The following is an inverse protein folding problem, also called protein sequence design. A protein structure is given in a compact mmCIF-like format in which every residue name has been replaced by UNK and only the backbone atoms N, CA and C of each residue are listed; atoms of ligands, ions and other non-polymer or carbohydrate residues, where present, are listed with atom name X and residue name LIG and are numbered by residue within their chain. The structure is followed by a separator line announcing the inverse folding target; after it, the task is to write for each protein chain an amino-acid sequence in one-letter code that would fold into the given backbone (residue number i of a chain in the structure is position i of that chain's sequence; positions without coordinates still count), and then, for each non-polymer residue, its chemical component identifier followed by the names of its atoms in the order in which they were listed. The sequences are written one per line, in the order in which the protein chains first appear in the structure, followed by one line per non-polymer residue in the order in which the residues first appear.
data_IF_190061086905
#
_entry.id   IF_190061086905
#
_cell.length_a   1.000
_cell.length_b   1.000
_cell.length_c   1.000
_cell.angle_alpha   90.00
_cell.angle_beta   90.00
_cell.angle_gamma   90.00
#
_symmetry.space_group_name_H-M   'P 1'
#
loop_
_entity.id
_entity.type
_entity.pdbx_description
1 polymer ?
#
# COMPACT_ATOMS: atom_id res chain seq x y z
N UNK A 1 22.88 -5.04 -0.04
CA UNK A 1 22.48 -6.13 -0.33
C UNK A 1 21.21 -5.84 -1.68
N UNK A 2 20.99 -6.71 -2.46
CA UNK A 2 20.37 -6.67 -3.84
C UNK A 2 19.16 -6.72 -3.60
N UNK A 3 18.37 -5.47 -3.88
CA UNK A 3 16.31 -6.09 -3.88
C UNK A 3 16.54 -7.09 -4.80
N UNK A 4 15.57 -7.90 -5.13
CA UNK A 4 15.16 -8.80 -6.01
C UNK A 4 14.78 -8.17 -7.00
N UNK A 5 14.48 -8.02 -8.08
CA UNK A 5 14.13 -7.81 -9.02
C UNK A 5 12.37 -8.40 -9.59
N UNK A 6 11.54 -7.81 -9.64
CA UNK A 6 10.06 -8.44 -9.48
C UNK A 6 9.48 -7.55 -10.62
N UNK A 7 9.71 -8.46 -11.57
CA UNK A 7 8.97 -7.58 -13.25
C UNK A 7 7.88 -8.26 -13.24
N UNK A 8 6.84 -7.03 -12.97
CA UNK A 8 5.28 -7.17 -13.40
C UNK A 8 4.85 -7.43 -14.67
N UNK A 9 5.50 -8.51 -15.49
CA UNK A 9 4.81 -8.43 -16.37
C UNK A 9 3.55 -9.62 -16.62
N UNK A 10 2.75 -9.13 -16.86
CA UNK A 10 1.19 -10.25 -16.91
C UNK A 10 1.46 -10.55 -18.48
N UNK A 11 2.08 -11.72 -18.43
CA UNK A 11 1.69 -12.28 -19.58
C UNK A 11 1.01 -13.75 -19.25
N UNK A 12 0.19 -13.79 -19.84
CA UNK A 12 -1.13 -15.14 -19.50
C UNK A 12 -0.45 -16.23 -20.39
N UNK A 13 0.48 -16.82 -19.86
CA UNK A 13 0.82 -18.14 -20.26
C UNK A 13 -0.10 -19.65 -20.17
N UNK A 14 -0.83 -19.45 -21.14
CA UNK A 14 -1.98 -21.01 -21.34
C UNK A 14 -0.68 -22.26 -21.37
N UNK A 15 -1.61 -22.99 -20.17
CA UNK A 15 -0.71 -24.34 -20.54
C UNK A 15 -1.83 -25.17 -21.24
N UNK A 16 -1.40 -25.47 -22.38
CA UNK A 16 -1.82 -26.62 -23.52
C UNK A 16 -2.66 -27.87 -22.70
N UNK A 17 -3.46 -28.16 -22.34
CA UNK A 17 -3.88 -29.98 -22.04
C UNK A 17 -4.23 -30.30 -23.26
N UNK A 18 -4.14 -31.58 -22.99
CA UNK A 18 -4.73 -32.84 -24.30
C UNK A 18 -5.86 -33.65 -23.64
N UNK A 19 -6.75 -33.78 -24.33
CA UNK A 19 -7.13 -35.05 -24.00
C UNK A 19 -8.89 -34.87 -23.63
N UNK A 20 -9.52 -35.07 -25.11
CA UNK A 20 -11.72 -34.91 -25.47
C UNK A 20 -11.94 -36.10 -24.37
N UNK A 21 -12.44 -36.02 -23.16
CA UNK A 21 -13.74 -37.05 -23.17
C UNK A 21 -14.94 -35.70 -22.93
N UNK A 22 -16.20 -36.65 -23.44
CA UNK A 22 -17.38 -36.14 -24.01
C UNK A 22 -18.11 -36.83 -22.56
N UNK A 23 -19.30 -35.96 -22.29
CA UNK A 23 -20.38 -36.44 -21.07
C UNK A 23 -21.68 -35.10 -21.61
N UNK A 24 -22.51 -36.23 -21.22
CA UNK A 24 -24.01 -36.30 -22.10
C UNK A 24 -24.72 -35.54 -21.55
N UNK A 25 -25.11 -34.49 -21.75
CA UNK A 25 -26.15 -33.10 -21.27
C UNK A 25 -27.43 -34.11 -21.03
N UNK A 26 -28.64 -33.66 -20.20
CA UNK A 26 -29.74 -34.31 -19.43
C UNK A 26 -30.27 -33.57 -20.19
N UNK A 27 -32.13 -34.31 -20.54
CA UNK A 27 -33.12 -33.68 -21.11
C UNK A 27 -33.74 -32.06 -20.67
N UNK A 28 -34.65 -31.42 -21.57
CA UNK A 28 -36.01 -30.66 -21.34
C UNK A 28 -36.73 -31.44 -20.48
N UNK A 29 -37.52 -30.10 -19.70
CA UNK A 29 -38.64 -30.28 -19.30
C UNK A 29 -39.84 -29.41 -19.78
N UNK A 30 -41.07 -28.88 -20.03
CA UNK A 30 -41.42 -28.48 -20.81
C UNK A 30 -42.10 -27.00 -20.21
N UNK A 31 -42.91 -26.08 -20.66
CA UNK A 31 -43.05 -24.88 -20.74
C UNK A 31 -45.05 -24.99 -20.70
N UNK A 32 -45.59 -24.49 -20.08
CA UNK A 32 -47.17 -24.27 -20.63
C UNK A 32 -47.45 -22.67 -20.22
N UNK A 33 -47.55 -21.80 -21.21
CA UNK A 33 -48.72 -20.77 -21.08
C UNK A 33 -49.61 -21.09 -19.95
N UNK A 34 -49.99 -19.59 -20.08
CA UNK A 34 -50.60 -18.73 -20.74
C UNK A 34 -51.71 -17.64 -19.97
N UNK A 35 -51.61 -16.08 -20.46
CA UNK A 35 -52.87 -15.06 -20.67
C UNK A 35 -53.40 -14.18 -19.75
N UNK A 36 -53.39 -12.51 -20.07
CA UNK A 36 -53.57 -11.75 -20.28
C UNK A 36 -53.20 -10.20 -20.33
N UNK A 37 -53.15 -9.65 -22.03
CA UNK A 37 -54.27 -9.25 -22.21
C UNK A 37 -54.29 -9.01 -23.35
N UNK A 38 -55.48 -8.59 -24.61
CA UNK A 38 -55.65 -7.79 -25.56
C UNK A 38 -55.65 -6.24 -25.84
N UNK A 39 -55.23 -5.33 -26.62
CA UNK A 39 -56.25 -5.52 -28.20
C UNK A 39 -55.68 -4.27 -28.68
N UNK A 40 -54.73 -4.99 -30.48
CA UNK A 40 -55.80 -4.38 -31.30
C UNK A 40 -55.88 -2.74 -31.92
N UNK A 41 -55.12 -2.26 -32.86
CA UNK A 41 -55.27 -1.60 -33.83
C UNK A 41 -54.78 -2.36 -35.28
N UNK A 42 -55.13 -2.46 -36.45
CA UNK A 42 -55.09 -3.49 -37.57
C UNK A 42 -54.38 -2.06 -38.86
N UNK A 43 -53.25 -2.39 -39.25
CA UNK A 43 -53.13 -1.79 -40.74
C UNK A 43 -51.72 -2.25 -41.41
N UNK A 44 -52.35 -3.11 -42.27
CA UNK A 44 -51.82 -3.64 -43.50
C UNK A 44 -50.76 -2.89 -44.41
N UNK A 45 -49.38 -4.16 -44.57
CA UNK A 45 -48.68 -4.52 -45.29
C UNK A 45 -48.11 -3.77 -46.55
N UNK A 46 -46.46 -4.20 -46.65
CA UNK A 46 -46.25 -4.62 -48.01
C UNK A 46 -44.86 -5.40 -48.19
N UNK A 47 -44.97 -6.41 -48.86
CA UNK A 47 -43.63 -6.69 -49.12
C UNK A 47 -42.49 -6.23 -49.45
N UNK A 48 -41.01 -6.70 -49.04
CA UNK A 48 -40.11 -6.97 -50.68
C UNK A 48 -38.75 -6.67 -49.28
N UNK A 49 -38.02 -8.10 -49.96
CA UNK A 49 -36.28 -8.82 -49.93
C UNK A 49 -36.53 -8.27 -51.51
N UNK A 50 -34.77 -8.30 -51.62
CA UNK A 50 -34.14 -8.82 -52.15
C UNK A 50 -32.81 -8.06 -51.45
N UNK A 51 -31.11 -8.26 -51.51
CA UNK A 51 -30.57 -9.64 -51.35
C UNK A 51 -29.37 -9.67 -51.13
N UNK A 52 -28.60 -10.89 -50.88
CA UNK A 52 -26.97 -10.80 -50.24
C UNK A 52 -26.45 -10.85 -51.87
N UNK A 53 -24.77 -10.12 -51.59
CA UNK A 53 -24.40 -11.00 -52.15
C UNK A 53 -22.81 -11.63 -51.61
N UNK A 54 -22.78 -12.60 -51.97
CA UNK A 54 -22.13 -14.23 -52.25
C UNK A 54 -20.45 -13.39 -52.33
N UNK A 55 -19.58 -13.93 -51.49
CA UNK A 55 -18.33 -13.95 -52.24
C UNK A 55 -17.40 -15.38 -51.97
N UNK A 56 -17.55 -16.43 -52.31
CA UNK A 56 -16.11 -16.85 -52.31
C UNK A 56 -15.36 -16.95 -53.14
N UNK A 57 -13.98 -16.49 -52.93
CA UNK A 57 -12.73 -17.40 -52.62
C UNK A 57 -11.58 -17.33 -53.15
N UNK A 58 -10.72 -16.90 -52.59
CA UNK A 58 -9.29 -17.41 -53.37
C UNK A 58 -8.21 -17.30 -52.48
N UNK A 59 -7.56 -18.69 -52.06
CA UNK A 59 -6.00 -18.47 -51.78
C UNK A 59 -5.10 -18.55 -51.90
N UNK A 60 -3.76 -17.54 -51.60
CA UNK A 60 -2.43 -17.75 -52.08
C UNK A 60 -1.61 -17.50 -51.13
N UNK A 61 -1.12 -18.56 -50.42
CA UNK A 61 0.35 -18.41 -50.05
C UNK A 61 1.13 -18.52 -48.73
N UNK A 62 0.77 -19.39 -48.05
CA UNK A 62 2.61 -19.28 -47.38
C UNK A 62 3.12 -20.15 -47.48
N UNK A 63 4.29 -19.85 -46.48
CA UNK A 63 5.23 -20.91 -46.94
C UNK A 63 6.09 -21.30 -45.22
N UNK A 64 6.40 -22.31 -44.94
CA UNK A 64 6.70 -22.71 -43.94
C UNK A 64 7.81 -22.41 -43.04
N UNK A 65 7.98 -22.78 -41.80
CA UNK A 65 8.90 -22.95 -40.92
C UNK A 65 10.29 -23.94 -41.08
N UNK A 66 10.89 -23.24 -40.47
CA UNK A 66 12.74 -23.95 -40.78
C UNK A 66 12.93 -23.46 -39.83
N UNK A 67 13.46 -24.70 -38.90
CA UNK A 67 14.56 -24.23 -37.73
C UNK A 67 15.82 -24.48 -37.70
N UNK A 68 16.53 -24.70 -36.51
CA UNK A 68 17.68 -23.50 -36.84
C UNK A 68 19.41 -23.90 -36.73
N UNK A 69 20.40 -23.21 -37.20
CA UNK A 69 21.34 -23.60 -37.37
C UNK A 69 22.80 -22.41 -36.76
N UNK A 70 23.52 -22.38 -35.69
CA UNK A 70 24.98 -21.92 -35.61
C UNK A 70 25.52 -20.92 -36.33
N UNK A 71 26.08 -19.91 -35.88
CA UNK A 71 27.38 -19.87 -35.98
C UNK A 71 28.53 -18.80 -34.61
N UNK A 72 28.83 -20.16 -34.37
CA UNK A 72 30.32 -19.40 -33.15
C UNK A 72 31.46 -18.98 -34.23
N UNK A 73 31.90 -17.78 -33.33
CA UNK A 73 33.12 -17.09 -33.57
C UNK A 73 33.39 -15.79 -32.43
N UNK A 74 34.65 -15.63 -31.38
CA UNK A 74 35.98 -16.62 -31.39
C UNK A 74 36.68 -16.03 -30.17
N UNK A 75 36.88 -16.56 -29.10
CA UNK A 75 37.60 -16.00 -27.83
C UNK A 75 39.13 -15.73 -28.50
N UNK A 76 39.97 -15.77 -27.74
CA UNK A 76 40.36 -15.95 -26.12
C UNK A 76 41.45 -14.85 -25.55
N UNK A 77 41.50 -15.68 -24.12
CA UNK A 77 42.45 -15.03 -23.35
C UNK A 77 42.85 -14.04 -21.96
N UNK A 78 42.90 -14.28 -20.86
CA UNK A 78 43.77 -14.41 -20.24
C UNK A 78 43.20 -15.18 -18.57
N UNK A 79 43.39 -15.97 -18.15
CA UNK A 79 43.12 -16.02 -16.65
C UNK A 79 44.50 -15.62 -15.93
N UNK A 80 44.24 -15.30 -14.36
CA UNK A 80 44.43 -15.21 -13.40
C UNK A 80 43.77 -14.87 -12.37
N UNK A 81 43.10 -15.85 -11.26
CA UNK A 81 43.96 -16.30 -10.52
C UNK A 81 44.34 -16.09 -8.50
N UNK A 82 43.41 -15.67 -8.16
CA UNK A 82 43.09 -15.40 -6.38
C UNK A 82 42.13 -15.42 -6.07
N UNK A 83 42.41 -15.85 -4.78
CA UNK A 83 41.59 -17.03 -3.60
C UNK A 83 40.29 -15.94 -3.12
N UNK A 84 39.25 -16.34 -2.61
CA UNK A 84 37.92 -16.09 -1.61
C UNK A 84 38.38 -16.64 -0.22
N UNK A 85 38.51 -15.65 0.48
CA UNK A 85 38.44 -16.10 1.49
C UNK A 85 36.75 -15.04 2.25
N UNK A 86 36.52 -16.82 2.47
CA UNK A 86 35.13 -17.13 3.89
C UNK A 86 35.09 -16.83 4.89
N UNK A 87 34.13 -15.56 5.01
CA UNK A 87 33.95 -15.27 6.70
C UNK A 87 32.53 -15.08 7.26
N UNK A 88 32.40 -15.95 8.52
CA UNK A 88 31.81 -16.88 8.96
C UNK A 88 30.45 -16.02 9.95
N UNK A 89 29.35 -16.11 10.20
CA UNK A 89 28.76 -16.10 11.49
C UNK A 89 29.69 -15.94 12.73
N UNK A 90 29.12 -14.97 13.09
CA UNK A 90 29.55 -14.58 14.96
C UNK A 90 28.05 -14.18 15.56
N UNK A 91 27.71 -15.38 16.54
CA UNK A 91 26.73 -15.16 17.22
C UNK A 91 27.37 -15.83 18.59
N UNK A 92 27.21 -14.34 19.76
CA UNK A 92 27.68 -15.17 21.23
C UNK A 92 28.83 -15.14 22.13
N UNK A 93 27.76 -13.83 22.58
CA UNK A 93 29.12 -13.35 23.98
C UNK A 93 28.42 -14.22 25.49
N UNK A 94 28.71 -15.01 25.73
CA UNK A 94 28.59 -15.72 27.57
C UNK A 94 30.05 -15.58 27.97
N UNK A 95 29.82 -14.51 29.08
CA UNK A 95 31.16 -14.60 29.97
C UNK A 95 30.76 -15.33 31.04
N UNK A 96 31.50 -16.85 31.66
CA UNK A 96 31.54 -17.84 32.35
C UNK A 96 32.20 -17.56 33.59
N UNK A 97 32.08 -16.82 34.95
CA UNK A 97 32.87 -16.71 36.35
C UNK A 97 33.21 -17.98 36.55
N UNK A 98 33.87 -18.00 37.03
CA UNK A 98 34.64 -19.83 37.76
C UNK A 98 35.21 -18.94 39.61
N UNK A 99 34.50 -19.20 40.27
CA UNK A 99 35.10 -19.40 41.70
C UNK A 99 36.10 -19.72 42.41
N UNK A 100 37.12 -19.19 43.17
CA UNK A 100 37.56 -19.47 44.21
C UNK A 100 37.81 -19.02 45.53
N UNK A 101 37.58 -20.19 46.50
CA UNK A 101 36.84 -19.99 47.91
C UNK A 101 38.84 -19.80 49.18
N UNK A 102 38.59 -18.80 49.83
CA UNK A 102 39.00 -18.93 51.22
C UNK A 102 40.58 -19.07 51.36
N UNK A 103 40.88 -18.47 52.30
CA UNK A 103 41.80 -18.93 53.23
C UNK A 103 42.57 -17.83 54.28
N UNK A 104 42.22 -17.82 55.84
CA UNK A 104 42.55 -17.10 56.79
C UNK A 104 44.43 -17.47 57.25
N UNK A 105 44.72 -16.02 57.86
CA UNK A 105 45.61 -15.94 59.22
C UNK A 105 46.68 -15.22 59.15
N UNK A 106 46.48 -14.32 60.77
CA UNK A 106 47.41 -13.41 61.38
C UNK A 106 48.41 -14.49 62.14
N UNK A 107 49.73 -14.06 62.47
CA UNK A 107 49.88 -12.86 63.76
C UNK A 107 50.83 -12.51 64.08
N UNK A 108 50.67 -11.23 64.71
CA UNK A 108 51.90 -10.72 65.62
C UNK A 108 52.89 -10.01 64.87
N UNK A 109 54.19 -9.14 65.97
CA UNK A 109 54.02 -8.72 67.14
C UNK A 109 54.87 -7.30 67.26
N UNK A 110 54.86 -6.15 68.24
CA UNK A 110 55.57 -5.33 69.10
C UNK A 110 56.11 -4.22 68.31
N UNK A 111 56.47 -3.05 68.73
CA UNK A 111 56.44 -2.54 69.88
C UNK A 111 56.48 -1.43 69.91
N UNK A 112 57.02 -0.48 71.04
CA UNK A 112 57.19 1.07 71.41
C UNK A 112 56.07 2.40 71.64
N UNK A 113 56.01 2.40 72.68
CA UNK A 113 56.33 3.27 73.71
C UNK A 113 56.62 4.95 73.78
N UNK A 114 55.82 5.55 73.99
CA UNK A 114 55.72 7.04 73.97
C UNK A 114 54.64 7.71 74.67
N UNK A 115 55.04 7.60 76.09
CA UNK A 115 53.93 8.36 77.65
C UNK A 115 53.66 10.17 76.96
N UNK A 116 52.34 10.24 77.69
CA UNK A 116 51.94 11.70 78.46
C UNK A 116 50.88 11.91 79.12
N UNK A 117 50.48 12.07 79.74
CA UNK A 117 49.87 12.59 80.86
C UNK A 117 48.01 12.97 80.78
N UNK A 118 47.29 12.93 81.49
CA UNK A 118 47.23 13.26 82.96
C UNK A 118 45.73 12.78 83.53
N UNK A 119 45.59 12.47 84.69
CA UNK A 119 44.77 11.83 85.68
C UNK A 119 43.04 12.45 85.33
N UNK A 120 42.38 11.79 85.68
CA UNK A 120 41.43 11.09 87.32
C UNK A 120 40.48 12.36 87.43
N UNK A 121 38.94 12.33 86.93
CA UNK A 121 38.54 11.26 88.29
C UNK A 121 37.80 12.23 89.27
N UNK A 122 36.61 12.20 89.51
CA UNK A 122 35.48 12.40 90.30
C UNK A 122 34.22 13.07 90.50
N UNK A 123 33.24 12.55 90.64
CA UNK A 123 31.72 12.26 91.46
C UNK A 123 30.91 13.32 91.41
N UNK A 124 29.99 13.31 91.37
CA UNK A 124 28.52 13.31 91.67
C UNK A 124 28.51 14.32 92.39
N UNK A 125 26.73 15.18 92.02
CA UNK A 125 25.92 16.09 92.94
C UNK A 125 24.34 16.11 92.28
N UNK A 126 23.25 15.47 93.00
CA UNK A 126 22.08 15.89 92.56
C UNK A 126 21.42 16.92 92.34
N UNK A 127 20.39 16.88 91.45
CA UNK A 127 19.09 17.36 92.06
C UNK A 127 17.77 17.05 90.90
N UNK A 128 16.47 16.35 91.22
CA UNK A 128 15.26 16.88 90.90
C UNK A 128 14.82 16.74 89.52
N UNK A 129 14.21 15.38 89.26
CA UNK A 129 12.76 15.76 88.58
C UNK A 129 11.71 16.49 89.00
N UNK A 130 10.42 16.63 87.70
CA UNK A 130 9.72 15.16 86.79
C UNK A 130 9.71 15.96 85.53
N UNK A 131 8.98 15.59 84.89
CA UNK A 131 7.66 14.74 84.26
C UNK A 131 7.35 14.14 82.88
N UNK A 132 7.23 13.17 82.66
CA UNK A 132 5.82 12.29 81.02
C UNK A 132 6.28 13.34 80.46
N UNK A 133 6.82 12.47 79.20
CA UNK A 133 5.77 11.24 77.85
C UNK A 133 6.73 10.80 77.52
N UNK A 134 6.18 9.26 77.33
CA UNK A 134 6.88 8.26 76.79
C UNK A 134 6.17 8.48 75.05
N UNK A 135 7.27 8.83 74.11
CA UNK A 135 6.63 8.67 72.49
C UNK A 135 7.93 7.66 72.08
N UNK A 136 7.07 7.05 71.47
CA UNK A 136 7.89 5.69 70.65
C UNK A 136 8.14 6.16 69.51
N UNK A 137 9.40 6.40 69.19
CA UNK A 137 10.22 7.04 67.71
C UNK A 137 10.33 5.77 66.97
N UNK A 138 9.21 5.48 66.09
CA UNK A 138 9.59 4.83 64.74
C UNK A 138 11.01 5.43 64.23
N UNK A 139 11.43 4.45 63.79
CA UNK A 139 13.04 4.32 63.19
C UNK A 139 12.66 5.52 61.89
N UNK A 140 13.76 6.80 61.95
CA UNK A 140 13.46 7.63 60.79
C UNK A 140 14.39 6.97 59.45
N UNK A 141 15.21 6.11 60.12
CA UNK A 141 16.02 5.37 58.82
C UNK A 141 15.48 4.33 58.25
N UNK A 142 14.27 3.99 58.02
CA UNK A 142 13.15 2.90 57.47
C UNK A 142 12.06 3.96 56.28
N UNK A 143 11.96 5.28 57.11
CA UNK A 143 11.34 6.19 55.83
C UNK A 143 11.89 6.64 55.11
N UNK A 144 13.54 6.95 55.65
CA UNK A 144 14.35 7.21 54.16
C UNK A 144 14.53 6.39 52.78
N UNK A 145 14.96 4.83 53.62
CA UNK A 145 14.84 3.92 52.59
C UNK A 145 13.62 3.57 51.99
N UNK A 146 12.51 3.71 52.22
CA UNK A 146 11.37 3.35 51.29
C UNK A 146 11.09 5.18 50.65
N UNK A 147 11.53 6.06 50.74
CA UNK A 147 11.43 7.19 49.62
C UNK A 147 12.24 6.75 48.62
N UNK A 148 13.66 6.26 49.23
CA UNK A 148 14.52 6.10 47.50
C UNK A 148 13.72 4.64 46.78
N UNK A 149 13.72 3.61 47.16
CA UNK A 149 13.15 2.95 46.59
C UNK A 149 11.92 3.80 45.88
N UNK A 150 10.56 4.12 46.21
CA UNK A 150 9.61 4.99 45.70
C UNK A 150 10.24 5.73 44.42
N UNK A 151 11.15 6.11 45.24
CA UNK A 151 11.80 7.37 43.79
C UNK A 151 12.31 6.71 42.31
N UNK A 152 13.25 5.20 43.09
CA UNK A 152 13.55 4.34 42.01
C UNK A 152 12.56 3.83 41.23
N UNK A 153 11.47 3.29 41.72
CA UNK A 153 10.27 2.89 41.12
C UNK A 153 9.47 3.74 39.99
N UNK A 154 9.71 5.00 40.96
CA UNK A 154 8.97 6.22 39.56
C UNK A 154 9.60 6.48 38.62
N UNK A 155 11.23 6.37 38.99
CA UNK A 155 12.06 7.03 37.29
C UNK A 155 12.08 5.64 36.25
N UNK A 156 11.65 4.44 36.92
CA UNK A 156 12.34 3.64 35.93
C UNK A 156 10.57 3.19 35.71
N UNK A 157 9.72 3.14 35.82
CA UNK A 157 8.12 3.78 35.66
C UNK A 157 8.29 4.78 34.87
N UNK A 158 8.55 6.37 34.88
CA UNK A 158 8.42 6.92 33.78
C UNK A 158 9.85 6.76 32.29
N UNK A 159 10.63 6.26 32.88
CA UNK A 159 11.44 5.72 31.94
C UNK A 159 10.87 4.89 31.47
N UNK A 160 10.23 3.55 31.47
CA UNK A 160 9.26 2.52 30.73
C UNK A 160 8.37 3.44 30.01
N UNK A 161 7.42 4.19 30.36
CA UNK A 161 6.42 4.98 30.01
C UNK A 161 6.96 5.89 28.68
N UNK A 162 8.31 6.45 28.99
CA UNK A 162 8.74 7.51 27.67
C UNK A 162 9.45 6.28 26.85
N UNK A 163 10.14 5.39 27.51
CA UNK A 163 10.47 4.55 26.01
C UNK A 163 9.80 3.69 25.28
N UNK A 164 8.35 3.39 26.46
CA UNK A 164 7.32 2.68 25.58
C UNK A 164 7.04 3.37 24.48
N UNK A 165 6.79 5.08 24.77
CA UNK A 165 6.39 5.81 24.08
C UNK A 165 7.29 6.25 23.16
N UNK A 166 8.82 5.78 22.87
CA UNK A 166 9.51 5.68 21.64
C UNK A 166 9.74 4.73 21.20
N UNK A 167 9.57 3.75 21.48
CA UNK A 167 9.22 2.27 20.90
C UNK A 167 7.91 1.94 20.03
N UNK A 168 6.79 2.75 20.56
CA UNK A 168 5.74 2.82 20.02
C UNK A 168 5.54 4.11 19.11
N UNK A 169 6.42 5.25 18.77
CA UNK A 169 6.98 5.94 18.48
C UNK A 169 7.79 5.88 16.63
N UNK A 170 7.62 4.51 15.93
CA UNK A 170 7.87 4.57 15.11
C UNK A 170 7.69 4.82 13.56
N UNK A 171 6.37 5.58 13.80
CA UNK A 171 5.85 6.48 12.82
C UNK A 171 6.55 7.96 13.29
N UNK A 172 7.48 8.51 12.08
CA UNK A 172 7.96 9.97 11.85
C UNK A 172 6.57 10.75 11.91
N UNK A 173 7.05 12.21 12.65
CA UNK A 173 6.01 13.38 12.53
C UNK A 173 5.15 12.86 11.36
N UNK A 174 4.55 12.61 11.25
CA UNK A 174 3.09 12.71 10.08
C UNK A 174 2.22 13.72 10.31
N UNK A 175 2.29 14.83 9.11
CA UNK A 175 1.72 15.81 8.56
C UNK A 175 0.35 15.53 7.82
N UNK A 176 -0.56 16.08 7.86
CA UNK A 176 -1.72 15.91 7.53
C UNK A 176 -1.84 16.80 6.28
N UNK A 177 -1.40 16.10 5.03
CA UNK A 177 -1.53 17.39 3.73
C UNK A 177 -3.07 17.62 3.51
N UNK A 178 -4.07 16.41 3.95
CA UNK A 178 -5.74 17.05 3.57
C UNK A 178 -6.39 15.94 4.38
N UNK A 179 -7.38 16.79 5.25
CA UNK A 179 -8.11 16.38 6.24
C UNK A 179 -9.38 15.89 5.92
N UNK A 180 -10.08 14.62 6.44
CA UNK A 180 -11.44 14.33 5.55
C UNK A 180 -12.47 15.62 5.97
N UNK A 181 -12.34 16.20 7.03
CA UNK A 181 -13.52 16.77 7.82
C UNK A 181 -13.22 18.45 6.78
N UNK A 182 -12.57 18.38 6.03
CA UNK A 182 -12.09 19.85 5.41
C UNK A 182 -12.42 19.87 3.94
N UNK A 183 -13.22 20.63 2.92
CA UNK A 183 -12.76 20.69 2.01
C UNK A 183 -11.76 21.49 0.99
N UNK A 184 -11.31 20.54 0.41
CA UNK A 184 -9.50 21.50 -0.45
C UNK A 184 -10.31 21.67 -1.38
N UNK A 185 -10.53 23.17 -1.82
CA UNK A 185 -10.74 23.97 -3.12
C UNK A 185 -9.62 23.19 -4.40
N UNK A 186 -8.03 23.28 -4.05
CA UNK A 186 -7.31 23.29 -4.59
C UNK A 186 -6.19 23.46 -3.88
N UNK A 187 -4.76 22.45 -3.73
CA UNK A 187 -4.03 22.08 -2.64
C UNK A 187 -2.66 21.63 -4.12
N UNK A 188 -1.58 22.08 -4.17
CA UNK A 188 -0.79 21.86 -4.70
C UNK A 188 0.66 21.98 -3.67
N UNK A 189 1.87 20.95 -3.58
CA UNK A 189 3.20 21.10 -2.90
C UNK A 189 3.95 20.56 -4.39
N UNK A 190 4.84 21.85 -4.58
CA UNK A 190 5.70 21.22 -5.61
C UNK A 190 7.05 20.85 -4.36
N UNK A 191 7.86 19.60 -5.69
CA UNK A 191 8.96 19.02 -4.71
C UNK A 191 9.90 19.10 -5.94
N UNK A 192 11.26 18.80 -5.52
CA UNK A 192 12.10 18.33 -6.72
C UNK A 192 11.80 16.78 -7.28
N UNK A 193 12.05 17.49 -8.69
CA UNK A 193 11.90 15.89 -9.34
C UNK A 193 12.82 15.13 -8.84
N UNK A 194 12.53 13.77 -9.44
CA UNK A 194 13.53 12.41 -9.50
C UNK A 194 14.65 12.54 -10.17
N UNK A 195 15.59 11.66 -10.44
CA UNK A 195 16.38 11.66 -11.48
C UNK A 195 15.61 10.57 -12.62
N UNK A 196 14.40 9.32 -11.66
CA UNK A 196 13.99 8.53 -13.04
C UNK A 196 13.59 8.81 -14.42
N UNK A 197 13.09 10.29 -14.79
CA UNK A 197 12.96 10.96 -15.49
C UNK A 197 14.16 11.21 -16.46
N UNK A 198 15.29 10.96 -15.90
CA UNK A 198 16.85 11.69 -16.43
C UNK A 198 16.97 10.24 -17.71
N UNK A 199 16.93 9.42 -16.70
CA UNK A 199 16.93 7.66 -17.32
C UNK A 199 16.19 7.01 -18.41
N UNK A 200 15.18 8.00 -18.72
CA UNK A 200 13.85 7.42 -19.93
C UNK A 200 13.77 8.74 -20.54
N UNK A 201 13.44 7.83 -21.99
CA UNK A 201 12.99 8.92 -23.63
C UNK A 201 12.11 10.10 -23.06
N UNK A 202 12.83 11.18 -23.00
CA UNK A 202 11.84 12.28 -22.49
C UNK A 202 10.95 12.24 -23.89
N UNK A 203 9.37 13.31 -23.36
CA UNK A 203 8.23 13.45 -24.33
C UNK A 203 8.13 14.98 -24.41
N UNK A 204 7.87 15.63 -25.80
CA UNK A 204 7.92 16.59 -25.47
C UNK A 204 6.52 17.31 -25.01
N UNK A 205 6.08 18.24 -24.28
CA UNK A 205 4.85 18.79 -23.46
C UNK A 205 4.31 18.17 -22.94
N UNK A 206 4.86 16.88 -22.52
CA UNK A 206 4.32 15.91 -21.32
C UNK A 206 5.46 14.89 -19.94
N UNK A 207 7.03 15.34 -20.62
CA UNK A 207 7.96 14.46 -19.44
C UNK A 207 8.15 15.88 -18.73
N UNK A 208 7.67 15.42 -16.97
CA UNK A 208 7.38 16.30 -15.84
C UNK A 208 8.95 16.69 -15.63
N UNK A 209 8.92 18.35 -15.91
CA UNK A 209 9.70 19.53 -15.60
C UNK A 209 9.49 20.20 -14.14
N UNK A 210 8.48 19.86 -13.67
CA UNK A 210 7.72 20.62 -12.64
C UNK A 210 7.34 19.17 -11.91
N UNK A 211 7.67 18.86 -10.88
CA UNK A 211 7.20 17.67 -9.90
C UNK A 211 6.60 18.03 -8.68
N UNK A 212 5.91 16.88 -8.14
CA UNK A 212 5.05 17.32 -7.03
C UNK A 212 3.66 16.42 -7.17
N UNK A 213 2.75 17.06 -6.19
CA UNK A 213 1.41 16.16 -5.63
C UNK A 213 0.44 17.67 -5.19
N UNK A 214 -0.65 16.67 -5.58
CA UNK A 214 -1.97 17.60 -5.32
C UNK A 214 -3.18 17.21 -4.65
N UNK A 215 -3.99 18.08 -4.23
CA UNK A 215 -5.20 17.26 -3.89
C UNK A 215 -6.23 18.06 -4.01
N UNK A 216 -7.88 18.09 -4.28
CA UNK A 216 -8.69 18.87 -4.50
C UNK A 216 -10.10 18.34 -4.62
N UNK A 217 -11.18 18.62 -3.93
CA UNK A 217 -12.17 18.17 -3.83
C UNK A 217 -13.24 18.78 -5.06
N UNK A 218 -12.84 20.05 -5.80
CA UNK A 218 -13.11 20.64 -6.16
C UNK A 218 -14.33 20.01 -7.71
N UNK A 219 -13.33 18.99 -8.38
CA UNK A 219 -13.41 18.02 -9.34
C UNK A 219 -14.55 17.47 -9.69
N UNK A 220 -14.60 16.28 -8.63
CA UNK A 220 -16.24 15.62 -8.53
C UNK A 220 -16.66 15.46 -7.68
N UNK A 221 -17.83 16.17 -7.59
CA UNK A 221 -18.87 16.22 -6.53
C UNK A 221 -19.50 14.58 -5.90
N UNK A 222 -19.85 14.65 -4.86
CA UNK A 222 -20.64 13.58 -3.89
C UNK A 222 -21.03 12.78 -4.36
N UNK A 223 -21.89 13.23 -5.36
CA UNK A 223 -23.19 12.43 -5.59
C UNK A 223 -22.30 11.64 -6.93
N UNK A 224 -21.66 11.78 -7.88
CA UNK A 224 -20.65 11.57 -9.09
C UNK A 224 -19.99 10.52 -8.30
N UNK A 225 -19.17 10.72 -7.09
CA UNK A 225 -18.15 9.80 -6.74
C UNK A 225 -19.17 8.45 -5.82
N UNK A 226 -20.21 8.51 -5.66
CA UNK A 226 -21.17 8.10 -5.31
C UNK A 226 -21.54 6.48 -5.98
N UNK A 227 -21.88 7.42 -7.39
CA UNK A 227 -21.73 6.35 -8.92
C UNK A 227 -21.31 5.59 -8.85
N UNK A 228 -19.98 6.54 -9.55
CA UNK A 228 -18.45 6.15 -9.40
C UNK A 228 -18.18 4.92 -8.42
N UNK A 229 -18.64 4.73 -7.25
CA UNK A 229 -18.70 4.20 -6.12
C UNK A 229 -19.53 2.62 -6.56
N UNK A 230 -20.74 2.76 -6.71
CA UNK A 230 -21.76 2.22 -7.35
C UNK A 230 -21.23 0.65 -8.25
N UNK A 231 -20.62 1.43 -9.46
CA UNK A 231 -19.72 0.77 -10.73
C UNK A 231 -18.93 -0.35 -9.62
N UNK A 232 -18.16 0.30 -8.95
CA UNK A 232 -16.51 -0.51 -8.29
C UNK A 232 -17.54 -1.67 -7.29
N UNK A 233 -18.96 -1.77 -6.84
CA UNK A 233 -19.16 -1.75 -5.59
C UNK A 233 -20.28 -3.39 -6.73
N UNK A 234 -20.27 -2.79 -7.69
CA UNK A 234 -21.11 -3.95 -8.45
C UNK A 234 -20.52 -4.88 -9.36
N UNK A 235 -19.21 -4.35 -10.15
CA UNK A 235 -18.44 -4.98 -10.34
C UNK A 235 -17.45 -6.30 -9.36
N UNK A 236 -17.07 -5.70 -8.47
CA UNK A 236 -16.48 -6.53 -7.00
C UNK A 236 -17.39 -7.69 -6.62
N UNK A 237 -19.23 -7.25 -6.97
CA UNK A 237 -19.70 -8.35 -6.30
C UNK A 237 -19.63 -9.62 -7.29
N UNK A 238 -19.19 -9.60 -8.58
CA UNK A 238 -19.40 -10.76 -9.78
C UNK A 238 -17.68 -11.52 -8.81
N UNK A 239 -16.86 -11.10 -8.25
CA UNK A 239 -15.84 -11.48 -7.85
C UNK A 239 -15.28 -11.05 -6.34
N UNK A 240 -13.70 -11.46 -5.48
CA UNK A 240 -13.59 -10.49 -4.30
C UNK A 240 -12.10 -11.04 -4.25
N UNK A 241 -11.00 -11.02 -3.75
CA UNK A 241 -10.35 -11.78 -3.29
C UNK A 241 -10.66 -12.64 -1.80
N UNK A 242 -9.84 -13.61 -1.70
CA UNK A 242 -10.09 -13.89 -0.28
C UNK A 242 -9.41 -13.23 0.78
N UNK A 243 -8.45 -12.50 0.25
CA UNK A 243 -7.34 -11.32 1.17
C UNK A 243 -8.03 -9.85 1.36
N UNK A 244 -7.83 -8.91 1.87
CA UNK A 244 -8.32 -7.76 2.49
C UNK A 244 -8.42 -6.93 0.71
N UNK A 245 -7.24 -7.28 -0.19
CA UNK A 245 -7.40 -6.49 -1.40
C UNK A 245 -7.94 -6.92 -2.52
N UNK A 246 -9.22 -6.28 -3.11
CA UNK A 246 -9.53 -6.47 -4.51
C UNK A 246 -9.71 -5.21 -5.58
N UNK A 247 -9.40 -6.27 -6.92
CA UNK A 247 -8.79 -5.70 -7.72
C UNK A 247 -10.23 -5.55 -8.85
N UNK A 248 -10.59 -4.63 -9.50
CA UNK A 248 -11.42 -4.26 -10.92
C UNK A 248 -10.93 -3.36 -11.54
N UNK A 249 -10.19 -3.79 -12.77
CA UNK A 249 -10.26 -2.95 -13.96
C UNK A 249 -10.82 -3.17 -15.03
N UNK A 250 -11.61 -2.27 -15.49
CA UNK A 250 -12.25 -2.03 -16.86
C UNK A 250 -11.54 -2.47 -17.99
N UNK A 251 -10.73 -1.88 -18.21
CA UNK A 251 -9.67 -1.72 -19.36
C UNK A 251 -9.45 -3.38 -19.94
N UNK A 252 -8.54 -3.63 -19.15
CA UNK A 252 -8.25 -5.15 -19.53
C UNK A 252 -9.20 -6.21 -18.90
N UNK A 253 -10.59 -5.76 -18.16
CA UNK A 253 -11.33 -6.93 -17.47
C UNK A 253 -10.75 -7.91 -16.47
N UNK A 254 -9.64 -6.86 -15.47
CA UNK A 254 -8.97 -7.64 -14.45
C UNK A 254 -10.14 -7.67 -13.28
N UNK A 255 -10.38 -8.32 -13.02
CA UNK A 255 -11.08 -9.00 -11.56
C UNK A 255 -10.63 -10.05 -10.57
N UNK A 256 -10.38 -9.72 -9.24
CA UNK A 256 -9.67 -10.51 -8.40
C UNK A 256 -10.88 -11.86 -8.10
N UNK A 257 -10.41 -12.58 -7.75
CA UNK A 257 -11.52 -14.14 -7.60
C UNK A 257 -10.89 -14.80 -6.94
N UNK A 258 -10.98 -15.17 -5.81
CA UNK A 258 -10.49 -15.86 -4.96
C UNK A 258 -8.84 -15.41 -4.05
N UNK A 259 -7.90 -16.34 -5.01
CA UNK A 259 -6.44 -16.05 -5.03
C UNK A 259 -5.87 -15.76 -6.25
N UNK A 260 -6.70 -15.70 -6.96
CA UNK A 260 -6.25 -15.28 -8.49
C UNK A 260 -7.10 -14.04 -9.04
N UNK A 261 -6.60 -13.67 -10.74
CA UNK A 261 -7.58 -12.99 -11.64
C UNK A 261 -8.07 -13.68 -12.62
N UNK A 262 -9.32 -13.17 -12.72
CA UNK A 262 -10.03 -14.00 -13.84
C UNK A 262 -10.34 -12.54 -14.77
N UNK A 263 -10.27 -12.86 -16.17
CA UNK A 263 -10.97 -11.52 -17.34
C UNK A 263 -12.65 -11.55 -17.11
N UNK A 264 -13.09 -11.12 -16.75
CA UNK A 264 -14.49 -10.41 -15.96
C UNK A 264 -15.22 -10.70 -17.86
N UNK A 265 -15.13 -9.98 -18.68
CA UNK A 265 -15.62 -9.89 -20.05
C UNK A 265 -15.41 -11.68 -20.75
N UNK A 266 -14.56 -12.07 -20.15
CA UNK A 266 -14.45 -13.35 -20.98
C UNK A 266 -15.06 -14.35 -20.43
N UNK A 267 -15.07 -14.40 -18.75
CA UNK A 267 -15.43 -15.41 -17.63
C UNK A 267 -16.76 -15.31 -17.52
N UNK A 268 -17.60 -14.22 -17.47
CA UNK A 268 -19.01 -14.17 -17.12
C UNK A 268 -19.92 -13.28 -18.58
N UNK A 269 -19.08 -13.01 -19.83
CA UNK A 269 -20.01 -13.38 -20.73
C UNK A 269 -20.80 -11.77 -21.26
N UNK A 270 -21.95 -12.32 -21.66
CA UNK A 270 -23.01 -11.31 -22.25
C UNK A 270 -23.64 -10.53 -20.45
N UNK A 271 -23.16 -11.90 -19.46
CA UNK A 271 -23.77 -11.28 -18.29
C UNK A 271 -22.95 -10.04 -17.37
N UNK A 272 -21.96 -9.46 -18.43
CA UNK A 272 -21.82 -8.13 -18.28
C UNK A 272 -22.65 -6.49 -17.90
N UNK A 273 -23.39 -7.17 -19.64
CA UNK A 273 -24.55 -6.03 -19.54
C UNK A 273 -25.18 -6.02 -18.59
N UNK A 274 -25.82 -6.89 -17.64
CA UNK A 274 -26.05 -7.31 -16.33
C UNK A 274 -25.67 -5.95 -15.22
N UNK A 275 -24.54 -6.19 -15.34
CA UNK A 275 -23.63 -5.49 -14.12
C UNK A 275 -23.15 -4.19 -14.39
N UNK A 276 -22.62 -3.49 -16.01
CA UNK A 276 -22.41 -2.50 -16.05
C UNK A 276 -23.68 -1.61 -17.59
N UNK A 277 -23.62 -0.16 -17.51
CA UNK A 277 -24.66 0.61 -18.61
C UNK A 277 -23.28 1.26 -19.37
N UNK A 278 -23.72 1.65 -20.29
CA UNK A 278 -23.05 2.70 -21.27
C UNK A 278 -22.74 4.68 -20.69
N UNK A 279 -23.84 4.69 -19.63
CA UNK A 279 -23.95 5.49 -18.67
C UNK A 279 -23.08 5.67 -17.58
N UNK A 280 -22.64 3.96 -17.27
CA UNK A 280 -21.70 4.13 -16.12
C UNK A 280 -20.12 4.33 -17.14
N UNK A 281 -19.47 3.78 -18.19
CA UNK A 281 -18.58 4.02 -18.78
C UNK A 281 -18.41 5.36 -19.12
N UNK A 282 -19.42 5.87 -20.03
CA UNK A 282 -19.71 7.62 -20.11
C UNK A 282 -19.16 8.38 -18.52
N UNK A 283 -19.72 8.01 -17.22
CA UNK A 283 -19.37 8.94 -16.40
C UNK A 283 -17.87 8.35 -15.83
N UNK A 284 -17.41 7.30 -15.57
CA UNK A 284 -15.84 7.17 -16.26
C UNK A 284 -15.07 7.73 -16.31
N UNK A 285 -15.48 7.91 -18.01
CA UNK A 285 -14.77 8.65 -18.82
C UNK A 285 -14.89 10.06 -19.10
N UNK A 286 -15.91 10.64 -18.14
CA UNK A 286 -15.61 11.84 -18.13
C UNK A 286 -15.13 12.60 -16.98
N UNK A 287 -15.29 11.87 -15.79
CA UNK A 287 -14.59 12.27 -14.44
C UNK A 287 -12.86 11.58 -15.09
N UNK A 288 -13.08 10.49 -15.44
CA UNK A 288 -11.35 10.01 -16.13
C UNK A 288 -10.02 11.62 -17.15
N UNK A 289 -11.36 12.33 -17.79
CA UNK A 289 -10.78 13.20 -18.82
C UNK A 289 -10.59 14.56 -17.80
N UNK A 290 -12.00 14.84 -16.37
CA UNK A 290 -11.36 15.98 -15.79
C UNK A 290 -10.27 15.82 -14.94
N UNK A 291 -9.98 14.66 -14.54
CA UNK A 291 -8.61 14.14 -13.72
C UNK A 291 -7.63 15.18 -14.46
N UNK A 292 -7.57 14.25 -15.64
CA UNK A 292 -6.34 14.29 -17.12
C UNK A 292 -5.96 15.78 -17.18
N UNK A 293 -6.87 16.53 -17.65
CA UNK A 293 -6.74 17.98 -17.80
C UNK A 293 -6.49 18.46 -16.42
N UNK A 294 -7.02 18.42 -14.97
CA UNK A 294 -6.34 18.92 -14.16
C UNK A 294 -4.69 18.74 -14.00
N UNK A 295 -4.66 17.45 -14.22
CA UNK A 295 -3.19 17.66 -13.91
C UNK A 295 -2.17 17.98 -14.60
N UNK A 296 -2.91 18.03 -16.61
CA UNK A 296 -2.36 18.68 -17.47
C UNK A 296 -2.55 20.30 -16.71
N UNK A 297 -3.40 21.02 -16.09
CA UNK A 297 -3.08 22.47 -16.30
C UNK A 297 -1.86 22.53 -15.01
N UNK A 298 -2.25 21.77 -13.95
CA UNK A 298 -0.97 22.42 -12.45
C UNK A 298 0.11 21.68 -12.76
N UNK A 299 0.61 21.02 -13.73
CA UNK A 299 1.94 20.59 -14.46
C UNK A 299 2.79 21.69 -15.62
N UNK A 300 1.82 22.27 -15.59
CA UNK A 300 1.86 23.09 -17.07
C UNK A 300 2.27 22.16 -18.26
N UNK A 301 1.33 21.18 -18.20
CA UNK A 301 1.88 20.10 -19.67
C UNK A 301 0.78 20.34 -20.33
N UNK A 302 0.40 19.88 -22.17
CA UNK A 302 -0.22 19.31 -22.74
C UNK A 302 -1.05 18.22 -22.10
N UNK A 303 -2.56 18.90 -22.31
CA UNK A 303 -3.49 17.22 -21.62
C UNK A 303 -3.49 16.25 -23.16
N UNK A 304 -3.03 16.54 -24.35
CA UNK A 304 -3.54 16.16 -25.30
C UNK A 304 -1.86 14.78 -25.71
N UNK A 305 -0.97 15.63 -25.30
CA UNK A 305 0.66 14.26 -25.07
C UNK A 305 0.67 13.32 -24.09
N UNK A 306 -0.39 13.53 -23.15
CA UNK A 306 -0.34 12.94 -21.82
C UNK A 306 -1.75 11.55 -21.77
N UNK A 307 -1.28 10.69 -22.22
CA UNK A 307 -1.89 9.66 -21.99
C UNK A 307 -2.79 8.66 -20.94
N UNK A 308 -3.94 7.85 -21.40
CA UNK A 308 -3.91 7.06 -19.95
C UNK A 308 -3.07 5.94 -20.42
N UNK A 309 -2.71 5.21 -19.21
CA UNK A 309 -2.21 3.58 -18.82
C UNK A 309 -2.75 2.72 -18.09
N UNK A 310 -2.14 1.53 -18.06
CA UNK A 310 -2.22 0.70 -17.44
C UNK A 310 -1.43 0.33 -16.61
N UNK A 311 -1.52 -0.44 -15.34
CA UNK A 311 -3.15 -0.36 -14.97
C UNK A 311 -3.70 0.99 -14.07
N UNK A 312 -4.82 0.62 -14.68
CA UNK A 312 -6.37 1.90 -13.67
C UNK A 312 -7.31 0.82 -13.16
N UNK A 313 -7.57 1.16 -12.55
CA UNK A 313 -8.13 0.16 -11.55
C UNK A 313 -8.52 0.63 -10.59
N UNK A 314 -10.07 0.50 -10.14
CA UNK A 314 -10.83 0.85 -9.01
C UNK A 314 -10.37 -0.82 -8.19
N UNK A 315 -9.87 -0.01 -6.37
CA UNK A 315 -9.67 -0.95 -5.53
C UNK A 315 -10.47 -0.90 -4.16
N UNK A 316 -10.99 -2.26 -3.47
CA UNK A 316 -11.96 -2.48 -2.79
C UNK A 316 -10.84 -2.91 -1.40
N UNK A 317 -10.24 -1.93 -0.28
CA UNK A 317 -9.59 -2.40 0.59
C UNK A 317 -10.09 -2.58 2.34
N UNK A 318 -10.19 -3.62 2.94
CA UNK A 318 -11.12 -4.05 4.35
C UNK A 318 -9.50 -4.59 5.09
N UNK A 319 -9.98 -4.61 6.38
CA UNK A 319 -9.03 -5.34 6.91
C UNK A 319 -8.66 -7.12 7.85
N UNK A 320 -9.02 -7.52 6.48
CA UNK A 320 -9.27 -8.87 6.35
C UNK A 320 -7.86 -9.34 6.14
N UNK A 321 -7.17 -10.12 6.68
CA UNK A 321 -5.69 -10.33 6.79
C UNK A 321 -5.05 -11.34 4.62
N UNK A 322 -3.83 -10.58 4.37
CA UNK A 322 -3.29 -10.47 3.24
C UNK A 322 -3.66 -12.50 2.92
N UNK A 323 -3.90 -12.85 1.74
CA UNK A 323 -3.78 -14.63 1.54
C UNK A 323 -2.65 -14.34 -0.11
N UNK A 324 -2.52 -13.62 -0.35
CA UNK A 324 -1.42 -13.41 -1.55
C UNK A 324 -0.98 -12.27 -1.56
N UNK A 325 0.03 -12.29 -2.41
CA UNK A 325 1.24 -10.71 -1.95
C UNK A 325 0.13 -9.52 -2.53
N UNK A 326 -0.91 -10.24 -3.78
CA UNK A 326 -1.67 -8.78 -4.40
C UNK A 326 -2.49 -8.40 -2.95
N UNK A 327 -2.86 -8.59 -2.03
CA UNK A 327 -3.70 -8.71 -0.72
C UNK A 327 -2.67 -7.97 0.00
N UNK A 328 -1.39 -7.59 -0.54
CA UNK A 328 -0.54 -7.03 0.71
C UNK A 328 -0.16 -5.09 0.11
N UNK A 329 -1.14 -4.57 0.33
CA UNK A 329 -1.27 -2.98 -0.60
C UNK A 329 -0.34 -2.19 0.15
N UNK A 330 -0.44 -2.43 1.51
CA UNK A 330 0.47 -1.34 2.39
C UNK A 330 2.17 -1.31 2.29
N UNK A 331 2.58 -1.80 0.62
CA UNK A 331 4.09 -1.48 1.84
C UNK A 331 4.44 -0.72 0.27
N UNK A 332 5.14 0.50 0.85
CA UNK A 332 6.25 0.99 0.30
C UNK A 332 6.06 1.54 -1.12
N UNK A 333 6.33 1.91 -2.34
CA UNK A 333 6.14 1.76 -3.38
C UNK A 333 6.76 2.88 -4.31
N UNK A 334 7.01 3.00 -5.32
CA UNK A 334 6.84 4.27 -6.44
C UNK A 334 6.48 3.57 -7.75
N UNK A 335 5.37 4.64 -8.16
CA UNK A 335 5.17 4.13 -9.28
C UNK A 335 5.68 4.18 -10.71
N UNK A 336 6.53 5.04 -10.75
CA UNK A 336 7.10 4.67 -12.36
C UNK A 336 8.01 3.30 -12.46
N UNK A 337 8.62 3.12 -10.72
CA UNK A 337 9.65 1.76 -10.51
C UNK A 337 8.40 0.69 -10.28
N UNK A 338 7.31 0.61 -9.91
CA UNK A 338 6.76 -0.78 -9.93
C UNK A 338 6.00 -1.09 -10.94
N UNK A 339 5.66 0.20 -11.99
CA UNK A 339 4.68 -0.14 -13.46
C UNK A 339 6.00 0.77 -14.46
N UNK A 340 6.28 1.23 -14.73
CA UNK A 340 7.38 1.45 -15.71
C UNK A 340 6.91 2.76 -16.50
N UNK A 341 5.51 2.21 -16.91
CA UNK A 341 4.99 3.47 -17.59
C UNK A 341 4.40 4.90 -17.42
N UNK A 342 4.49 4.99 -16.15
CA UNK A 342 3.23 5.79 -15.34
C UNK A 342 4.20 7.58 -15.25
N UNK A 343 3.67 8.24 -15.52
CA UNK A 343 4.53 9.64 -15.44
C UNK A 343 3.68 10.40 -14.71
N UNK A 344 2.19 10.12 -14.58
CA UNK A 344 1.40 11.19 -13.54
C UNK A 344 0.57 9.65 -12.96
N UNK A 345 0.09 9.83 -11.22
CA UNK A 345 -0.59 8.85 -10.76
C UNK A 345 -1.84 9.92 -10.29
N UNK A 346 -3.33 9.27 -10.28
CA UNK A 346 -3.96 10.21 -9.37
C UNK A 346 -4.83 8.86 -9.08
N UNK A 347 -5.78 8.95 -7.56
CA UNK A 347 -6.41 8.84 -7.04
C UNK A 347 -7.48 9.39 -6.91
N UNK A 348 -8.73 8.69 -7.54
CA UNK A 348 -10.51 9.39 -6.76
C UNK A 348 -10.54 8.92 -5.61
N UNK A 349 -11.15 9.06 -4.43
CA UNK A 349 -11.44 8.62 -3.09
C UNK A 349 -13.06 8.20 -3.35
N UNK A 350 -13.52 7.22 -3.06
CA UNK A 350 -14.85 6.76 -3.19
C UNK A 350 -16.03 6.48 -1.96
N UNK A 351 -14.55 6.55 -1.09
CA UNK A 351 -15.42 6.20 0.60
C UNK A 351 -14.63 7.59 1.26
N UNK A 352 -15.30 7.70 2.75
CA UNK A 352 -14.87 8.47 3.54
C UNK A 352 -14.27 8.11 4.99
N UNK A 353 -12.72 8.72 4.73
CA UNK A 353 -12.49 8.17 5.94
C UNK A 353 -12.96 8.51 7.43
N UNK A 354 -12.73 7.61 8.35
CA UNK A 354 -13.00 7.98 9.71
C UNK A 354 -15.47 8.04 9.69
N UNK A 355 -15.63 7.40 8.62
CA UNK A 355 -17.24 6.87 8.39
C UNK A 355 -17.46 5.66 7.97
N UNK A 356 -17.11 5.79 6.65
CA UNK A 356 -16.89 4.43 5.76
C UNK A 356 -15.64 3.47 6.15
N UNK A 357 -14.95 3.34 6.81
CA UNK A 357 -13.40 3.31 7.18
C UNK A 357 -12.51 3.68 7.95
N UNK A 358 -11.56 3.33 8.92
CA UNK A 358 -10.66 3.77 9.85
C UNK A 358 -8.99 2.97 9.32
N UNK A 359 -7.76 3.85 9.46
CA UNK A 359 -6.74 3.26 8.90
C UNK A 359 -6.60 3.78 7.62
N UNK A 360 -6.14 3.13 6.25
CA UNK A 360 -6.03 3.11 4.91
C UNK A 360 -5.79 4.54 4.92
N UNK A 361 -5.22 5.39 5.22
CA UNK A 361 -5.06 7.01 5.33
C UNK A 361 -4.07 6.57 3.63
N UNK A 362 -3.69 7.45 2.74
CA UNK A 362 -2.67 7.67 1.47
C UNK A 362 -1.33 8.48 2.45
N UNK A 363 -0.24 7.93 2.72
CA UNK A 363 0.95 8.28 2.90
C UNK A 363 2.09 8.33 1.97
N UNK A 364 2.55 9.71 1.88
CA UNK A 364 3.66 9.74 1.33
C UNK A 364 4.91 10.64 2.34
N UNK A 365 5.81 9.16 1.95
CA UNK A 365 7.04 8.96 2.59
C UNK A 365 8.45 9.97 1.88
N UNK A 366 8.21 11.38 3.44
CA UNK A 366 9.15 12.43 2.73
C UNK A 366 10.41 12.66 3.67
N UNK A 367 11.42 12.81 3.13
CA UNK A 367 12.90 13.73 4.24
C UNK A 367 11.75 14.15 5.45
N UNK A 368 12.09 13.65 6.52
CA UNK A 368 11.69 14.52 7.48
C UNK A 368 10.55 14.02 8.26
N UNK A 369 9.33 14.35 7.36
CA UNK A 369 8.01 14.11 8.26
C UNK A 369 7.06 13.42 6.94
N UNK A 370 6.45 12.56 7.53
CA UNK A 370 5.42 11.54 6.45
C UNK A 370 4.40 12.85 6.40
N UNK A 371 3.42 13.14 4.60
CA UNK A 371 2.63 13.52 4.55
C UNK A 371 1.47 12.99 4.31
N UNK A 372 0.39 12.85 4.74
CA UNK A 372 -0.42 11.86 4.87
C UNK A 372 -2.46 12.85 3.93
N UNK A 373 -2.84 12.08 2.92
CA UNK A 373 -4.48 12.45 2.71
C UNK A 373 -5.03 11.55 3.58
N UNK A 374 -6.21 12.40 4.26
CA UNK A 374 -6.95 11.48 4.34
C UNK A 374 -8.12 10.94 3.15
N UNK A 375 -8.63 10.19 2.74
CA UNK A 375 -9.87 9.92 2.05
C UNK A 375 -11.20 10.30 1.96
N UNK A 376 -12.01 11.26 1.18
CA UNK A 376 -12.72 11.64 1.50
C UNK A 376 -14.01 11.09 0.26
N UNK A 377 -14.80 10.91 -0.36
CA UNK A 377 -15.79 10.76 -1.53
C UNK A 377 -15.88 11.96 -2.11
N UNK A 378 -15.30 11.95 -3.47
CA UNK A 378 -14.98 12.93 -4.49
C UNK A 378 -13.73 13.79 -4.57
N UNK A 379 -12.79 13.06 -3.62
CA UNK A 379 -11.40 14.08 -3.53
C UNK A 379 -10.58 13.15 -4.28
N UNK A 380 -9.81 13.89 -5.21
CA UNK A 380 -8.90 13.46 -6.33
C UNK A 380 -7.23 13.75 -5.37
N UNK A 381 -6.19 13.49 -5.29
CA UNK A 381 -5.24 12.90 -5.04
C UNK A 381 -4.41 12.83 -6.15
N UNK A 382 -3.51 13.82 -6.85
CA UNK A 382 -2.62 13.34 -7.81
C UNK A 382 -1.25 13.80 -7.64
N UNK A 383 -0.45 13.11 -8.46
CA UNK A 383 0.87 13.60 -8.39
C UNK A 383 1.85 12.84 -9.63
N UNK A 384 3.25 13.72 -9.47
CA UNK A 384 4.28 12.96 -10.45
C UNK A 384 4.73 11.79 -9.96
N UNK A 385 4.62 10.47 -10.84
CA UNK A 385 4.71 9.07 -10.66
C UNK A 385 6.07 8.85 -9.93
N UNK A 386 7.80 9.35 -9.94
CA UNK A 386 8.58 9.08 -9.37
C UNK A 386 8.78 8.96 -7.98
N UNK A 387 10.69 8.68 -7.94
CA UNK A 387 10.84 8.85 -6.48
C UNK A 387 10.44 9.73 -4.94
N UNK A 388 10.34 11.10 -6.44
CA UNK A 388 9.86 12.07 -4.88
C UNK A 388 8.40 11.80 -4.64
N UNK A 389 7.86 10.78 -4.92
CA UNK A 389 6.67 10.86 -4.41
C UNK A 389 6.55 9.09 -3.67
N UNK A 390 7.62 8.73 -2.94
CA UNK A 390 7.33 7.28 -2.39
C UNK A 390 6.11 7.42 -1.53
N UNK A 391 5.56 6.43 -1.56
CA UNK A 391 4.43 6.18 -0.68
C UNK A 391 3.61 4.79 -0.21
N UNK A 392 2.74 4.69 0.52
CA UNK A 392 2.13 3.71 0.71
C UNK A 392 0.52 4.02 1.51
N UNK A 393 0.06 2.98 1.50
CA UNK A 393 -1.47 3.15 2.20
C UNK A 393 -1.36 2.09 3.55
N UNK A 394 -1.61 3.00 4.62
CA UNK A 394 -1.78 2.63 5.72
C UNK A 394 -2.83 1.52 6.37
N UNK A 395 -2.52 0.03 6.77
CA UNK A 395 -4.00 -0.95 6.87
C UNK A 395 -4.77 0.01 7.28
N UNK A 396 -6.02 -0.71 6.60
CA UNK A 396 -7.40 -0.56 7.11
C UNK A 396 -7.24 -1.26 8.63
N UNK A 397 -7.85 -0.77 9.09
CA UNK A 397 -8.76 -1.31 10.67
C UNK A 397 -9.83 -1.90 11.04
N UNK A 398 -10.64 -0.96 10.04
CA UNK A 398 -12.25 -1.44 10.10
C UNK A 398 -12.81 -0.97 8.55
N UNK A 399 -13.93 -1.14 8.51
CA UNK A 399 -14.75 -0.85 7.10
C UNK A 399 -14.12 -1.03 5.84
N UNK A 400 -14.32 -0.49 4.87
CA UNK A 400 -14.16 -0.78 3.62
C UNK A 400 -13.84 0.43 2.59
N UNK A 401 -12.65 0.68 2.37
CA UNK A 401 -12.31 1.50 1.55
C UNK A 401 -12.30 1.37 -0.01
N UNK A 402 -12.80 2.45 -0.53
CA UNK A 402 -13.08 2.53 -2.10
C UNK A 402 -12.02 3.88 -1.96
N UNK A 403 -11.25 3.06 -3.50
CA UNK A 403 -10.80 4.28 -4.78
C UNK A 403 -10.70 3.55 -5.93
N UNK A 404 -10.52 4.98 -7.07
CA UNK A 404 -9.91 4.44 -8.25
C UNK A 404 -8.80 4.92 -8.36
N UNK A 405 -7.63 4.39 -8.81
CA UNK A 405 -6.08 4.83 -9.69
C UNK A 405 -6.15 4.68 -10.85
N UNK A 406 -6.48 6.24 -10.92
CA UNK A 406 -6.10 6.24 -12.84
C UNK A 406 -4.40 6.62 -13.30
N UNK A 407 -3.90 6.02 -14.01
CA UNK A 407 -2.35 6.09 -14.32
C UNK A 407 -2.37 6.98 -15.78
N UNK A 408 -1.18 7.91 -15.75
CA UNK A 408 -1.03 8.34 -17.04
C UNK A 408 0.31 8.12 -17.27
N UNK A 409 0.94 8.14 -18.74
CA UNK A 409 2.30 8.06 -19.41
C UNK A 409 2.10 9.07 -20.83
N UNK A 410 3.60 9.67 -20.88
CA UNK A 410 3.89 10.47 -21.70
C UNK A 410 4.12 9.52 -22.54
N UNK A 411 4.71 8.31 -22.73
CA UNK A 411 4.53 7.22 -24.37
C UNK A 411 3.77 6.67 -24.48
N UNK A 412 3.28 7.38 -25.82
CA UNK A 412 2.02 7.13 -27.22
C UNK A 412 1.88 5.50 -26.85
N UNK A 413 3.22 4.86 -27.01
CA UNK A 413 3.18 3.41 -27.25
C UNK A 413 2.54 2.30 -25.70
N UNK A 414 2.62 3.04 -24.91
CA UNK A 414 2.07 2.22 -23.75
C UNK A 414 0.26 3.35 -23.78
N UNK A 415 -0.12 4.20 -24.48
CA UNK A 415 -1.20 4.85 -24.42
C UNK A 415 -2.61 3.42 -24.76
N UNK A 416 -3.68 3.67 -23.56
CA UNK A 416 -4.74 3.01 -23.83
C UNK A 416 -5.97 3.90 -24.12
N UNK A 417 -7.53 3.02 -25.03
CA UNK A 417 -8.14 4.01 -24.78
C UNK A 417 -9.04 3.97 -23.71
N UNK A 418 -10.59 4.77 -23.36
CA UNK A 418 -11.01 4.62 -22.45
C UNK A 418 -12.19 2.91 -22.56
N UNK A 419 -12.13 2.60 -21.73
CA UNK A 419 -12.95 1.36 -21.86
C UNK A 419 -14.36 1.64 -22.17
N UNK A 420 -14.79 0.24 -22.95
CA UNK A 420 -15.80 0.15 -23.53
C UNK A 420 -16.85 -0.94 -23.17
N UNK A 421 -18.11 -0.93 -23.02
CA UNK A 421 -18.80 -2.12 -22.89
C UNK A 421 -19.15 -2.70 -23.96
N UNK A 422 -18.17 -3.09 -24.48
CA UNK A 422 -18.48 -4.47 -25.65
C UNK A 422 -18.71 -6.05 -25.49
#
# INVERSE_FOLDING_TARGET
MRCRECECSIELACPSRPGARAFRAPRRLPERLSAAASASIKGNAYRARPRLPTLEGACSGCPKASNPGSLAERTPWLRSGERVPECRRVLGLELGLERRRAGARMPESGAGVGAGAEAQQQRRRRRRRPSSVTKSGVPKDSRRKWLKVAFFLSSAMLAYLLSGSYLLSEDGVTEVLARYSEVVSDKFIEIPCSEDYDSHKRFEGCTPRKCGRGVTDALINREEAERIRRIAERGLSLGGSDGGASILDLHSGALSLGKHFVNMYRYFGDKIHDIFTEEDFQLYRDVRQRIQQKIALVFGISSSSMHLTKPTFFSRINNSEAKTTHDEYWHPHIDKVTYGSFDYTSLLYLSDYSEDFGGGRFVFMDEGANRTVEPRAGRVSFFTSGSENLHHVEKVHWGTRYAITISFTCNPDHGIGDPVLT
#
